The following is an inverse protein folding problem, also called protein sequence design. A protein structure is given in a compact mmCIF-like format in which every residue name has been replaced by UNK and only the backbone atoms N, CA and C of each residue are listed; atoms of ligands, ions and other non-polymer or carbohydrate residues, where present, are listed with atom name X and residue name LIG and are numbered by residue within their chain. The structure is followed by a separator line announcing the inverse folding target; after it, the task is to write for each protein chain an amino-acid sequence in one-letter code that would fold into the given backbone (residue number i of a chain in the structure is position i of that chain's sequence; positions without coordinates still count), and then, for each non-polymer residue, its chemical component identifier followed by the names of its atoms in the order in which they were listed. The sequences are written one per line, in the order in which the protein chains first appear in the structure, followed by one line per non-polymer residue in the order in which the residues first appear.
data_IF_996391134933
#
_entry.id   IF_996391134933
#
_cell.length_a   1.000
_cell.length_b   1.000
_cell.length_c   1.000
_cell.angle_alpha   90.00
_cell.angle_beta   90.00
_cell.angle_gamma   90.00
#
_symmetry.space_group_name_H-M   'P 1'
#
loop_
_entity.id
_entity.type
_entity.pdbx_description
1 polymer ?
#
# COMPACT_ATOMS: atom_id res chain seq x y z
N UNK A 1 20.89 20.76 -6.05
CA UNK A 1 19.88 20.19 -6.63
C UNK A 1 18.94 21.27 -5.74
N UNK A 2 18.39 22.30 -6.31
CA UNK A 2 17.27 22.77 -6.04
C UNK A 2 16.06 23.02 -6.35
N UNK A 3 15.32 22.52 -5.20
CA UNK A 3 14.03 21.85 -5.40
C UNK A 3 13.14 23.18 -5.43
N UNK A 4 12.54 23.43 -6.57
CA UNK A 4 11.29 24.59 -7.02
C UNK A 4 10.15 23.95 -6.51
N UNK A 5 9.56 24.51 -5.14
CA UNK A 5 8.08 24.32 -5.19
C UNK A 5 7.32 25.40 -5.01
N UNK A 6 6.05 25.48 -5.23
CA UNK A 6 5.12 26.94 -5.93
C UNK A 6 4.61 26.91 -4.33
N UNK A 7 4.92 25.99 -3.28
CA UNK A 7 3.80 25.98 -2.22
C UNK A 7 5.36 26.34 -0.96
N UNK A 8 4.28 27.37 0.13
CA UNK A 8 5.36 27.31 1.48
C UNK A 8 6.30 26.27 1.76
N UNK A 9 7.09 26.17 2.32
CA UNK A 9 8.41 25.40 2.65
C UNK A 9 8.75 25.48 4.44
N UNK A 10 8.34 24.71 5.05
CA UNK A 10 9.04 24.91 6.44
C UNK A 10 10.13 23.25 6.57
N UNK A 11 11.21 23.88 7.43
CA UNK A 11 12.11 23.14 8.12
C UNK A 11 11.44 22.94 9.43
N UNK A 12 11.13 21.76 10.16
CA UNK A 12 10.69 21.81 11.55
C UNK A 12 11.98 21.06 12.40
N UNK A 13 12.18 21.98 12.84
CA UNK A 13 13.21 20.91 13.71
C UNK A 13 13.21 21.61 15.45
N UNK A 14 12.66 22.41 15.52
CA UNK A 14 12.96 22.90 17.26
C UNK A 14 12.00 22.34 18.13
N UNK A 15 11.95 22.72 19.29
CA UNK A 15 11.61 22.15 20.46
C UNK A 15 9.96 22.74 20.52
N UNK A 16 9.51 23.85 20.05
CA UNK A 16 8.25 24.39 19.55
C UNK A 16 7.89 24.06 18.71
N UNK A 17 7.77 22.53 17.54
CA UNK A 17 7.44 21.72 16.72
C UNK A 17 5.71 22.23 16.61
N UNK A 18 5.22 21.53 17.63
CA UNK A 18 4.13 21.57 17.55
C UNK A 18 3.19 22.79 17.33
N UNK A 19 3.77 24.04 18.44
CA UNK A 19 3.02 25.16 17.62
C UNK A 19 3.04 25.90 15.98
N UNK A 20 4.59 25.42 16.05
CA UNK A 20 4.90 26.39 14.55
C UNK A 20 4.03 25.19 13.21
N UNK A 21 3.62 24.10 14.18
CA UNK A 21 2.87 22.93 13.07
C UNK A 21 1.20 23.35 12.56
N UNK A 22 1.09 24.00 13.63
CA UNK A 22 -0.50 24.03 14.39
C UNK A 22 -0.48 25.49 13.40
N UNK A 23 0.68 26.69 13.10
CA UNK A 23 0.36 27.70 12.40
C UNK A 23 0.31 27.72 10.93
N UNK A 24 1.09 26.32 10.51
CA UNK A 24 1.49 26.27 8.93
C UNK A 24 0.19 25.64 8.45
N UNK A 25 -0.26 25.85 7.60
CA UNK A 25 -1.36 25.25 6.26
C UNK A 25 -0.32 24.99 4.91
N UNK A 26 -1.38 24.19 3.90
CA UNK A 26 -0.94 23.47 2.98
C UNK A 26 0.71 23.76 2.56
N UNK A 27 1.45 23.53 2.85
CA UNK A 27 2.65 24.04 3.38
C UNK A 27 3.79 22.22 2.97
N UNK A 28 5.04 22.69 2.29
CA UNK A 28 6.17 21.63 2.07
C UNK A 28 6.81 21.45 3.64
N UNK A 29 6.21 20.87 4.53
CA UNK A 29 7.54 20.23 6.08
C UNK A 29 8.29 19.21 5.85
N UNK A 30 9.37 19.81 6.12
CA UNK A 30 10.75 18.86 6.15
C UNK A 30 11.09 18.81 7.65
N UNK A 31 11.34 17.25 7.59
CA UNK A 31 11.57 16.61 9.23
C UNK A 31 12.71 16.02 8.79
N UNK A 32 13.84 15.74 9.51
CA UNK A 32 14.85 15.42 9.64
C UNK A 32 15.03 14.34 10.86
N UNK A 33 15.85 13.13 10.51
CA UNK A 33 15.71 11.91 11.59
C UNK A 33 16.20 12.66 12.74
N UNK A 34 17.11 13.41 12.97
CA UNK A 34 17.53 14.14 14.23
C UNK A 34 16.88 14.79 15.10
N UNK A 35 15.49 15.00 14.92
CA UNK A 35 14.62 15.81 15.41
C UNK A 35 13.93 14.34 16.66
N UNK A 36 13.65 14.13 17.63
CA UNK A 36 13.82 14.13 18.45
C UNK A 36 11.96 13.36 18.97
N UNK A 37 11.07 14.52 18.07
CA UNK A 37 10.04 13.92 17.51
C UNK A 37 9.31 13.47 17.07
N UNK A 38 9.87 12.86 15.54
CA UNK A 38 10.18 12.52 14.67
C UNK A 38 9.09 11.20 14.73
N UNK A 39 9.67 10.28 15.59
CA UNK A 39 9.30 9.38 15.68
C UNK A 39 7.86 8.88 17.37
N UNK A 40 7.12 10.46 17.91
CA UNK A 40 6.34 10.09 19.20
C UNK A 40 5.08 10.01 17.67
N UNK A 41 4.11 9.49 18.85
CA UNK A 41 2.83 9.62 18.86
C UNK A 41 2.15 10.96 18.71
N UNK A 42 2.53 11.98 19.35
CA UNK A 42 2.19 13.24 19.11
C UNK A 42 2.44 13.73 17.48
N UNK A 43 3.43 13.28 16.79
CA UNK A 43 3.87 13.77 15.80
C UNK A 43 2.99 12.96 14.42
N UNK A 44 2.74 11.68 14.94
CA UNK A 44 1.78 11.14 14.21
C UNK A 44 0.56 11.45 14.21
N UNK A 45 0.15 11.83 15.23
CA UNK A 45 -1.73 12.70 15.39
C UNK A 45 -1.86 14.12 14.77
N UNK A 46 -0.63 14.76 14.98
CA UNK A 46 -0.61 16.05 14.27
C UNK A 46 -0.69 16.26 12.43
N UNK A 47 0.52 15.20 12.51
CA UNK A 47 0.82 14.73 10.50
C UNK A 47 -1.10 14.10 10.16
N UNK A 48 -1.86 13.73 11.16
CA UNK A 48 -3.33 13.08 10.38
C UNK A 48 -3.79 13.90 10.08
N UNK A 49 -3.99 15.50 11.36
CA UNK A 49 -4.65 16.42 11.25
C UNK A 49 -4.51 17.38 10.61
N UNK A 50 -3.35 16.94 9.83
CA UNK A 50 -2.59 18.84 9.36
C UNK A 50 -3.28 18.22 7.69
N UNK A 51 -2.84 19.53 7.01
CA UNK A 51 -3.46 19.77 5.24
C UNK A 51 -2.37 20.12 4.45
N UNK A 52 -0.81 20.06 5.59
CA UNK A 52 0.28 20.11 5.05
C UNK A 52 0.81 18.86 3.89
N UNK A 53 2.04 19.03 3.12
CA UNK A 53 2.62 17.84 2.71
C UNK A 53 3.76 17.73 3.62
N UNK A 54 4.84 16.58 4.08
CA UNK A 54 5.57 16.03 4.82
C UNK A 54 6.73 14.99 4.25
N UNK A 55 7.69 15.83 3.90
CA UNK A 55 9.11 15.00 3.31
C UNK A 55 9.85 14.81 4.68
N UNK A 56 9.96 13.36 5.04
CA UNK A 56 10.58 12.89 6.29
C UNK A 56 11.95 12.18 5.75
N UNK A 57 13.02 12.55 6.25
CA UNK A 57 14.23 12.05 6.03
C UNK A 57 14.69 11.16 7.29
N UNK A 58 14.67 9.76 6.96
CA UNK A 58 14.83 8.81 8.21
C UNK A 58 15.66 7.57 7.61
N UNK A 59 16.26 7.27 8.47
CA UNK A 59 17.33 5.78 8.15
C UNK A 59 16.05 4.72 8.76
N UNK A 60 15.35 4.94 9.34
CA UNK A 60 14.69 3.64 10.31
C UNK A 60 12.96 4.02 9.81
N UNK A 61 11.79 2.72 10.26
CA UNK A 61 10.69 3.15 9.99
C UNK A 61 9.77 3.65 10.67
N UNK A 62 9.08 4.40 10.44
CA UNK A 62 8.21 5.01 11.08
C UNK A 62 6.49 4.31 11.42
N UNK A 63 6.38 3.54 12.15
CA UNK A 63 5.39 2.13 12.20
C UNK A 63 3.86 3.27 12.44
N UNK A 64 4.59 4.60 13.52
CA UNK A 64 3.24 4.63 13.65
C UNK A 64 2.18 6.24 12.84
N UNK A 65 3.24 6.28 11.78
CA UNK A 65 2.78 7.06 10.62
C UNK A 65 2.35 5.93 9.63
N UNK A 66 1.04 5.96 8.87
CA UNK A 66 0.22 5.29 7.50
C UNK A 66 1.23 5.89 6.49
N UNK A 67 2.29 5.40 5.70
CA UNK A 67 2.39 5.46 3.90
C UNK A 67 2.47 4.45 3.38
N UNK A 68 2.56 4.81 2.30
CA UNK A 68 2.49 3.90 1.27
C UNK A 68 3.48 3.70 0.96
N UNK A 69 4.04 2.45 0.50
CA UNK A 69 5.82 1.53 -0.42
C UNK A 69 6.17 2.96 -1.60
N UNK A 70 4.88 3.25 -2.50
CA UNK A 70 5.13 4.03 -3.26
C UNK A 70 5.56 5.97 -3.12
N UNK A 71 5.20 6.24 -1.89
CA UNK A 71 5.56 7.37 -1.06
C UNK A 71 7.61 6.90 -0.46
N UNK A 72 7.81 5.91 -0.69
CA UNK A 72 9.42 5.67 0.00
C UNK A 72 10.43 6.26 -1.27
N UNK A 73 10.93 7.05 -0.88
CA UNK A 73 12.24 7.44 -1.81
C UNK A 73 13.15 6.61 -1.21
N UNK A 74 13.97 6.00 -2.10
CA UNK A 74 15.44 5.61 -1.69
C UNK A 74 16.66 6.22 -1.94
N UNK A 75 17.78 7.00 -1.16
CA UNK A 75 18.88 7.45 -1.67
C UNK A 75 20.09 6.51 -1.89
N UNK A 76 20.41 6.07 -3.30
CA UNK A 76 20.91 5.57 -3.66
C UNK A 76 22.40 5.95 -4.27
N UNK A 77 23.69 5.58 -3.37
CA UNK A 77 24.85 6.44 -3.73
C UNK A 77 25.61 5.39 -4.84
N UNK A 78 25.38 5.48 -6.43
CA UNK A 78 25.81 4.74 -7.29
C UNK A 78 26.95 6.18 -8.26
N UNK A 79 27.85 6.06 -8.21
CA UNK A 79 28.97 6.90 -8.26
C UNK A 79 28.99 7.95 -7.42
N UNK A 80 29.86 9.10 -8.05
CA UNK A 80 29.78 11.06 -7.40
C UNK A 80 28.75 11.34 -7.18
N UNK A 81 27.19 11.11 -7.42
CA UNK A 81 26.22 11.58 -7.14
C UNK A 81 25.08 11.15 -6.82
N UNK A 82 24.06 11.35 -5.69
CA UNK A 82 23.95 10.29 -4.81
C UNK A 82 22.36 10.46 -6.25
N UNK A 83 21.36 9.57 -5.97
CA UNK A 83 20.29 9.71 -6.70
C UNK A 83 19.29 9.17 -5.98
N UNK A 84 18.13 9.95 -5.98
CA UNK A 84 16.80 9.46 -5.33
C UNK A 84 15.99 8.72 -6.48
N UNK A 85 15.39 7.52 -5.57
CA UNK A 85 14.52 6.24 -6.33
C UNK A 85 13.55 6.06 -5.87
N UNK A 86 12.58 5.39 -6.59
CA UNK A 86 11.28 4.60 -5.58
C UNK A 86 11.83 3.41 -5.33
N UNK A 87 11.68 2.96 -3.98
CA UNK A 87 11.29 2.28 -3.52
C UNK A 87 10.89 0.70 -4.16
N UNK A 88 9.49 1.14 -4.57
CA UNK A 88 8.76 -0.37 -5.61
C UNK A 88 9.54 -0.32 -6.75
N UNK A 89 10.14 0.54 -7.35
CA UNK A 89 10.39 0.05 -8.87
C UNK A 89 11.44 -0.90 -8.48
N UNK A 90 12.55 -1.18 -7.29
CA UNK A 90 13.69 -2.29 -7.00
C UNK A 90 12.91 -3.12 -6.61
N UNK A 91 11.34 -3.10 -6.09
CA UNK A 91 10.72 -4.55 -5.84
C UNK A 91 9.93 -5.15 -7.13
N UNK A 92 10.81 -6.51 -7.74
CA UNK A 92 9.74 -7.18 -9.04
C UNK A 92 8.89 -7.85 -8.37
N UNK A 93 7.72 -6.87 -8.86
CA UNK A 93 6.51 -7.74 -9.06
C UNK A 93 6.28 -8.42 -10.45
N UNK A 94 6.71 -9.90 -10.02
CA UNK A 94 6.00 -11.35 -10.58
C UNK A 94 4.60 -10.91 -11.33
N UNK A 95 4.42 -11.00 -13.13
CA UNK A 95 3.19 -11.49 -13.42
C UNK A 95 2.45 -12.69 -12.43
N UNK A 96 1.58 -12.84 -12.26
CA UNK A 96 0.72 -14.14 -11.57
C UNK A 96 0.37 -15.24 -12.25
N UNK A 97 0.36 -14.79 -13.83
CA UNK A 97 -0.24 -15.77 -14.88
C UNK A 97 0.44 -17.18 -14.81
N UNK A 98 1.86 -17.73 -14.28
CA UNK A 98 2.04 -18.99 -13.94
C UNK A 98 2.21 -19.33 -12.77
N UNK A 99 1.67 -18.94 -11.91
CA UNK A 99 1.72 -19.60 -10.25
C UNK A 99 3.05 -20.20 -9.80
N UNK A 100 3.99 -19.94 -9.83
CA UNK A 100 5.02 -20.88 -9.87
C UNK A 100 5.77 -20.85 -7.92
N UNK A 101 4.58 -20.94 -7.07
CA UNK A 101 4.53 -21.23 -6.02
C UNK A 101 4.14 -21.96 -5.31
N UNK A 102 4.24 -22.42 -3.92
CA UNK A 102 3.97 -23.58 -3.24
C UNK A 102 2.87 -22.91 -2.35
N UNK A 103 2.96 -21.69 -1.76
CA UNK A 103 1.81 -20.81 -1.22
C UNK A 103 1.93 -19.49 -1.35
N UNK A 104 0.79 -19.08 -0.63
CA UNK A 104 0.34 -17.53 -1.10
C UNK A 104 -0.10 -17.25 0.61
N UNK A 105 0.68 -15.88 0.88
CA UNK A 105 0.30 -15.45 2.09
C UNK A 105 -0.42 -13.90 2.07
N UNK A 106 -1.74 -14.04 2.41
CA UNK A 106 -1.96 -12.82 2.39
C UNK A 106 -2.38 -11.80 3.53
N UNK A 107 -1.77 -10.47 3.44
CA UNK A 107 -1.59 -9.82 4.59
C UNK A 107 -3.58 -9.82 5.32
N UNK A 108 -4.38 -9.53 4.71
CA UNK A 108 -5.58 -9.64 5.39
C UNK A 108 -6.00 -10.69 5.71
N UNK A 109 -7.36 -10.66 6.24
CA UNK A 109 -7.74 -12.13 7.37
C UNK A 109 -9.26 -11.67 6.47
N UNK A 110 -9.96 -10.96 5.65
CA UNK A 110 -11.52 -10.61 5.19
C UNK A 110 -11.72 -10.85 3.76
N UNK A 111 -11.92 -9.87 3.19
CA UNK A 111 -12.37 -9.35 1.75
C UNK A 111 -11.33 -9.91 0.85
N UNK A 112 -10.11 -9.96 0.92
CA UNK A 112 -8.76 -9.83 -0.09
C UNK A 112 -8.34 -11.01 0.32
N UNK A 113 -8.51 -11.55 1.98
CA UNK A 113 -7.98 -13.40 1.59
C UNK A 113 -9.10 -14.88 1.47
N UNK A 114 -10.22 -13.93 1.57
CA UNK A 114 -11.43 -14.90 1.15
C UNK A 114 -11.59 -15.27 -0.98
N UNK A 115 -10.97 -13.82 -1.37
CA UNK A 115 -10.66 -14.18 -2.88
C UNK A 115 -9.42 -14.81 -3.46
N UNK A 116 -8.53 -14.29 -3.11
CA UNK A 116 -6.53 -15.20 -3.10
C UNK A 116 -6.85 -16.63 -2.64
N UNK A 117 -8.08 -17.11 -1.41
CA UNK A 117 -8.06 -18.42 -1.06
C UNK A 117 -8.91 -19.02 -2.28
N UNK A 118 -10.25 -18.10 -2.92
CA UNK A 118 -11.00 -19.22 -4.02
C UNK A 118 -10.37 -18.75 -5.34
N UNK A 119 -9.51 -18.10 -5.34
CA UNK A 119 -8.58 -17.83 -6.62
C UNK A 119 -7.07 -19.17 -7.05
N UNK A 120 -7.09 -18.84 -5.74
CA UNK A 120 -5.82 -19.90 -5.54
C UNK A 120 -6.40 -21.58 -5.48
N UNK A 121 -7.71 -21.92 -5.36
CA UNK A 121 -8.06 -23.45 -5.16
C UNK A 121 -7.79 -24.27 -6.55
N UNK A 122 -8.14 -23.15 -7.61
CA UNK A 122 -7.68 -24.21 -9.05
C UNK A 122 -6.17 -24.73 -9.43
N UNK A 123 -5.12 -23.72 -8.39
CA UNK A 123 -4.05 -24.27 -8.62
C UNK A 123 -3.66 -25.55 -7.69
N UNK A 124 -4.12 -25.62 -6.42
CA UNK A 124 -3.66 -26.26 -5.88
C UNK A 124 -3.00 -25.68 -5.02
N UNK A 125 -2.89 -24.12 -4.41
CA UNK A 125 -2.18 -23.73 -3.57
C UNK A 125 -1.94 -23.53 -2.24
N UNK A 126 -1.46 -23.99 -1.15
CA UNK A 126 -2.14 -23.12 -0.14
C UNK A 126 -2.10 -21.79 0.20
N UNK A 127 -3.29 -21.37 0.87
CA UNK A 127 -3.74 -19.47 0.68
C UNK A 127 -3.73 -19.66 2.47
N UNK A 128 -2.95 -18.65 2.83
CA UNK A 128 -2.39 -18.56 4.24
C UNK A 128 -2.68 -17.30 4.43
N UNK A 129 -3.41 -16.90 5.67
CA UNK A 129 -3.63 -15.95 6.12
C UNK A 129 -2.57 -14.71 7.15
N UNK A 130 -1.86 -13.87 7.11
CA UNK A 130 -1.36 -13.29 8.40
C UNK A 130 -1.91 -12.60 9.19
N UNK A 131 -3.02 -12.75 9.34
CA UNK A 131 -3.81 -11.72 10.17
C UNK A 131 -3.33 -10.20 10.47
N UNK A 132 -2.83 -9.53 9.53
CA UNK A 132 -2.20 -8.37 9.32
C UNK A 132 -0.72 -8.55 8.84
N UNK A 133 -0.50 -7.15 9.12
CA UNK A 133 1.25 -6.92 8.23
C UNK A 133 2.14 -7.11 9.07
N UNK A 134 1.78 -7.68 10.74
CA UNK A 134 2.87 -8.04 11.25
C UNK A 134 3.37 -9.56 11.62
N UNK A 135 2.06 -9.98 11.40
CA UNK A 135 1.87 -11.68 10.90
C UNK A 135 2.49 -12.15 9.97
N UNK A 136 3.29 -11.21 9.03
CA UNK A 136 3.77 -11.79 7.39
C UNK A 136 5.16 -12.92 7.90
N UNK A 137 5.86 -11.75 8.78
CA UNK A 137 7.24 -12.12 8.69
C UNK A 137 7.08 -13.84 9.84
N UNK A 138 6.09 -13.68 10.51
CA UNK A 138 6.46 -14.93 11.77
C UNK A 138 5.55 -16.14 10.55
N UNK A 139 4.95 -16.26 9.29
CA UNK A 139 4.28 -16.68 8.56
C UNK A 139 5.55 -17.45 7.67
N UNK A 140 6.48 -16.80 7.07
CA UNK A 140 7.31 -17.14 6.42
C UNK A 140 8.46 -17.40 6.84
N UNK A 141 8.68 -17.45 8.11
CA UNK A 141 9.37 -17.86 8.89
C UNK A 141 9.20 -19.46 9.39
N UNK A 142 8.18 -19.64 9.71
CA UNK A 142 7.03 -21.10 10.24
C UNK A 142 6.99 -21.89 9.26
N UNK A 143 6.69 -21.24 8.36
CA UNK A 143 6.52 -21.74 6.70
C UNK A 143 7.48 -22.63 6.11
N UNK A 144 7.16 -24.13 6.28
CA UNK A 144 7.88 -25.29 5.04
C UNK A 144 7.87 -24.77 4.10
N UNK A 145 7.24 -24.04 3.33
CA UNK A 145 7.47 -23.36 1.80
C UNK A 145 8.46 -22.96 1.68
N UNK A 146 9.06 -23.25 0.12
CA UNK A 146 10.41 -22.90 -0.47
C UNK A 146 10.37 -21.12 -1.32
N UNK A 147 8.70 -21.56 -2.41
CA UNK A 147 8.20 -19.97 -3.05
C UNK A 147 7.00 -19.71 -2.55
N UNK A 148 6.99 -18.22 -1.77
CA UNK A 148 6.33 -17.73 -1.35
C UNK A 148 5.97 -16.34 -1.97
N UNK A 149 4.62 -16.23 -2.37
CA UNK A 149 4.15 -15.20 -2.65
C UNK A 149 3.38 -14.39 -1.34
N UNK A 150 3.84 -13.43 -1.44
CA UNK A 150 3.29 -12.16 -0.52
C UNK A 150 2.10 -11.40 -0.84
N UNK A 151 1.09 -11.04 -0.50
CA UNK A 151 0.11 -9.73 -0.94
C UNK A 151 -0.28 -9.11 0.27
N UNK A 152 -0.26 -8.09 0.11
CA UNK A 152 -0.31 -6.86 1.28
C UNK A 152 -1.03 -5.61 0.38
N UNK A 153 -1.57 -4.69 1.11
CA UNK A 153 -1.85 -3.56 0.77
C UNK A 153 -0.68 -2.50 1.18
N UNK A 154 -0.33 -2.32 0.01
CA UNK A 154 0.54 -1.17 -0.19
C UNK A 154 0.66 0.35 0.81
N UNK A 155 -0.75 0.81 0.65
CA UNK A 155 -0.89 2.17 1.16
C UNK A 155 -0.75 2.22 2.15
N UNK A 156 -0.33 1.41 3.16
CA UNK A 156 -0.10 1.33 4.62
C UNK A 156 0.95 0.64 4.80
N UNK A 157 1.90 -0.17 4.02
CA UNK A 157 2.83 -0.95 4.46
C UNK A 157 3.92 -0.49 4.74
N UNK A 158 4.52 0.59 4.39
CA UNK A 158 5.64 1.22 4.27
C UNK A 158 7.03 0.92 5.89
N UNK A 159 6.02 0.87 6.66
CA UNK A 159 6.66 1.05 7.72
C UNK A 159 7.31 -0.69 8.32
N UNK A 160 6.59 -1.79 7.08
CA UNK A 160 7.44 -3.62 7.14
C UNK A 160 7.99 -3.91 6.23
N UNK A 161 8.12 -2.90 5.11
CA UNK A 161 8.95 -3.15 3.87
C UNK A 161 10.30 -3.37 4.55
N UNK A 162 11.35 -2.78 5.27
CA UNK A 162 12.82 -2.72 5.63
C UNK A 162 12.80 -4.25 6.21
N UNK A 163 11.64 -4.84 7.15
CA UNK A 163 12.09 -5.92 7.91
C UNK A 163 11.27 -7.05 6.89
N UNK A 164 11.08 -6.82 5.87
CA UNK A 164 10.40 -7.88 4.64
C UNK A 164 11.46 -8.37 3.75
N UNK A 165 12.55 -7.17 3.38
CA UNK A 165 13.96 -7.08 1.97
C UNK A 165 14.46 -7.67 2.88
N UNK A 166 14.82 -7.52 4.29
CA UNK A 166 15.75 -8.18 5.27
C UNK A 166 15.73 -9.34 5.43
N UNK A 167 14.37 -9.95 5.73
CA UNK A 167 13.98 -11.38 5.91
C UNK A 167 14.83 -11.75 4.66
N UNK A 168 13.74 -11.69 3.44
CA UNK A 168 14.21 -12.19 1.91
C UNK A 168 15.47 -11.93 1.59
N UNK A 169 16.33 -11.20 1.88
CA UNK A 169 17.80 -11.41 1.77
C UNK A 169 18.64 -12.29 2.25
N UNK A 170 18.14 -12.54 3.63
CA UNK A 170 18.64 -13.61 4.85
C UNK A 170 18.14 -14.84 4.75
N UNK A 171 16.96 -15.16 3.94
CA UNK A 171 16.30 -16.86 3.78
C UNK A 171 17.09 -17.25 2.25
N UNK A 172 16.69 -18.47 2.44
CA UNK A 172 16.84 -19.57 1.12
C UNK A 172 15.88 -19.61 0.17
N UNK A 173 14.77 -18.92 1.33
CA UNK A 173 13.31 -19.00 0.41
C UNK A 173 13.14 -18.18 -0.81
N UNK A 174 12.51 -18.25 -2.26
CA UNK A 174 12.07 -17.46 -2.82
C UNK A 174 10.79 -16.73 -2.54
N UNK A 175 10.77 -15.39 -2.16
CA UNK A 175 9.75 -14.81 -1.37
C UNK A 175 10.11 -13.63 -2.56
N UNK A 176 8.43 -13.34 -3.70
CA UNK A 176 8.18 -12.61 -4.25
C UNK A 176 6.82 -12.06 -3.63
N UNK A 177 6.73 -10.55 -4.17
CA UNK A 177 6.15 -9.52 -3.33
C UNK A 177 4.70 -9.27 -4.48
N UNK A 178 3.64 -8.93 -4.12
CA UNK A 178 2.74 -8.42 -4.83
C UNK A 178 2.07 -7.12 -3.90
N UNK A 179 1.95 -5.83 -4.01
CA UNK A 179 1.52 -4.86 -3.45
C UNK A 179 0.67 -4.27 -3.64
N UNK A 180 -0.49 -4.28 -4.19
CA UNK A 180 -1.37 -3.22 -5.11
C UNK A 180 -1.53 -2.00 -3.70
N UNK A 181 -2.33 -0.94 -4.14
CA UNK A 181 -2.46 0.17 -3.31
C UNK A 181 -3.27 -0.35 -2.03
N UNK A 182 -4.50 -1.11 -2.77
CA UNK A 182 -5.28 -2.14 -1.72
C UNK A 182 -5.66 -3.14 -2.36
N UNK A 183 -6.62 -4.12 -2.19
CA UNK A 183 -7.30 -5.08 -2.60
C UNK A 183 -8.52 -4.37 -3.32
N UNK A 184 -9.12 -3.48 -2.95
CA UNK A 184 -10.12 -2.61 -3.90
C UNK A 184 -10.32 -2.03 -4.87
N UNK A 185 -8.61 -1.64 -4.50
CA UNK A 185 -7.94 -0.67 -5.68
C UNK A 185 -7.80 -1.82 -6.81
N UNK A 186 -7.44 -2.89 -6.72
CA UNK A 186 -7.17 -3.95 -7.46
C UNK A 186 -8.48 -4.70 -8.02
N UNK A 187 -9.61 -4.52 -7.39
CA UNK A 187 -11.17 -4.93 -7.75
C UNK A 187 -11.41 -3.65 -8.68
N UNK A 188 -11.35 -2.19 -8.49
CA UNK A 188 -11.54 -1.25 -9.46
C UNK A 188 -10.91 -1.12 -10.59
N UNK A 189 -9.63 -1.58 -10.65
CA UNK A 189 -8.64 -1.97 -11.95
C UNK A 189 -8.83 -3.58 -12.94
N UNK A 190 -10.10 -3.73 -11.99
CA UNK A 190 -10.07 -4.79 -13.18
C UNK A 190 -11.39 -4.79 -14.12
N UNK A 191 -11.33 -5.34 -15.15
CA UNK A 191 -12.44 -4.87 -16.36
C UNK A 191 -13.70 -4.79 -15.56
N UNK A 192 -14.34 -5.56 -14.89
CA UNK A 192 -15.74 -4.96 -14.07
C UNK A 192 -16.05 -3.82 -14.20
N UNK A 193 -15.01 -2.57 -13.82
CA UNK A 193 -14.97 -1.41 -13.76
C UNK A 193 -14.92 -0.44 -14.96
N UNK A 194 -13.94 -0.98 -16.12
CA UNK A 194 -13.35 -0.16 -17.17
C UNK A 194 -14.27 0.99 -17.77
N UNK A 195 -16.10 0.76 -17.99
CA UNK A 195 -17.14 1.36 -18.29
C UNK A 195 -17.34 2.38 -17.54
N UNK A 196 -16.94 2.51 -16.41
CA UNK A 196 -17.27 3.69 -15.41
C UNK A 196 -16.30 4.30 -15.05
N UNK A 197 -16.81 5.52 -16.01
CA UNK A 197 -15.61 6.95 -16.24
C UNK A 197 -15.47 8.11 -14.56
N UNK A 198 -16.10 7.95 -13.87
CA UNK A 198 -16.23 8.33 -13.05
C UNK A 198 -14.45 7.19 -12.30
N UNK A 199 -14.71 5.99 -11.85
CA UNK A 199 -13.67 4.93 -11.16
C UNK A 199 -12.31 5.10 -12.40
N UNK A 200 -12.86 5.43 -13.47
CA UNK A 200 -11.55 5.27 -14.63
C UNK A 200 -10.85 6.59 -14.21
N UNK A 201 -11.50 7.64 -13.83
CA UNK A 201 -11.21 9.31 -14.10
C UNK A 201 -10.02 9.47 -12.73
N UNK A 202 -10.68 8.86 -11.44
CA UNK A 202 -10.31 8.62 -10.25
C UNK A 202 -8.62 8.17 -9.75
N UNK A 203 -8.94 7.11 -10.87
CA UNK A 203 -7.74 5.74 -10.80
C UNK A 203 -6.40 6.75 -11.42
N UNK A 204 -7.10 7.30 -12.45
CA UNK A 204 -5.86 7.89 -13.45
C UNK A 204 -5.16 8.85 -12.73
N UNK A 205 -5.75 9.28 -11.71
CA UNK A 205 -5.09 10.38 -10.52
C UNK A 205 -5.31 10.53 -9.88
N UNK A 206 -5.28 9.55 -8.50
CA UNK A 206 -6.39 9.73 -7.15
C UNK A 206 -5.44 10.19 -6.29
N UNK A 207 -4.86 11.40 -6.67
CA UNK A 207 -3.63 12.10 -5.80
C UNK A 207 -4.65 13.49 -5.83
N UNK A 208 -5.84 13.80 -6.91
CA UNK A 208 -6.44 14.63 -7.02
C UNK A 208 -8.10 14.80 -6.21
N UNK A 209 -8.10 13.33 -5.78
CA UNK A 209 -9.29 12.92 -4.94
C UNK A 209 -9.46 12.33 -3.56
N UNK A 210 -7.91 12.27 -3.17
CA UNK A 210 -7.64 12.23 -1.77
C UNK A 210 -7.38 12.97 -0.88
N UNK A 211 -8.47 13.50 0.12
CA UNK A 211 -8.46 14.31 0.99
C UNK A 211 -7.82 13.81 2.48
N UNK A 212 -6.18 14.10 2.87
CA UNK A 212 -6.44 12.89 3.79
C UNK A 212 -6.92 13.09 5.46
N UNK A 213 -7.58 14.75 5.12
CA UNK A 213 -8.82 14.82 6.26
C UNK A 213 -10.13 13.74 6.25
N UNK A 214 -10.28 13.59 5.21
CA UNK A 214 -11.92 13.15 5.02
C UNK A 214 -10.59 11.00 5.23
N UNK A 215 -9.83 10.56 4.64
CA UNK A 215 -9.25 9.29 4.11
C UNK A 215 -8.05 9.33 5.00
N UNK A 216 -8.02 8.67 5.75
CA UNK A 216 -6.75 8.35 7.16
C UNK A 216 -6.14 7.68 5.58
N UNK A 217 -5.93 6.98 5.01
CA UNK A 217 -5.57 6.26 3.84
C UNK A 217 -5.76 5.98 2.41
N UNK A 218 -5.35 5.75 1.69
CA UNK A 218 -5.10 5.92 0.27
C UNK A 218 -6.21 3.84 0.45
N UNK A 219 -6.58 2.95 0.56
CA UNK A 219 -6.88 2.34 1.47
C UNK A 219 -8.34 2.71 1.58
N UNK A 220 -8.34 3.16 2.45
CA UNK A 220 -9.99 3.76 2.80
C UNK A 220 -10.19 4.46 1.64
N UNK A 221 -10.19 5.53 0.92
CA UNK A 221 -10.36 5.85 -0.29
C UNK A 221 -10.82 5.55 -1.33
N UNK A 222 -9.86 4.61 -1.81
CA UNK A 222 -10.80 2.61 -2.44
C UNK A 222 -12.12 2.35 -2.43
N UNK A 223 -11.83 1.94 -0.94
CA UNK A 223 -12.77 1.31 -0.08
C UNK A 223 -13.85 2.13 -0.16
N UNK A 224 -14.33 2.96 -0.24
CA UNK A 224 -15.51 4.00 -0.44
C UNK A 224 -15.61 4.16 -1.79
N UNK A 225 -14.77 4.43 -2.50
CA UNK A 225 -14.92 4.52 -4.15
C UNK A 225 -15.67 3.26 -4.73
N UNK A 226 -15.19 2.04 -4.31
CA UNK A 226 -16.05 0.60 -4.46
C UNK A 226 -17.26 0.85 -3.94
N UNK A 227 -17.28 0.75 -2.57
CA UNK A 227 -18.74 0.60 -2.21
C UNK A 227 -19.32 1.54 -2.76
N UNK A 228 -19.08 3.00 -3.58
CA UNK A 228 -20.14 3.70 -4.37
C UNK A 228 -20.11 3.54 -5.65
N UNK A 229 -19.21 2.54 -6.47
CA UNK A 229 -19.85 2.59 -7.84
C UNK A 229 -19.83 1.35 -7.74
N UNK A 230 -20.03 0.16 -6.81
CA UNK A 230 -20.64 -1.13 -6.27
C UNK A 230 -21.98 -1.09 -5.91
N UNK A 231 -22.61 0.29 -5.54
CA UNK A 231 -24.00 0.49 -4.95
C UNK A 231 -25.14 -0.03 -6.65
N UNK A 232 -26.09 -0.75 -5.84
CA UNK A 232 -26.99 -1.64 -6.83
C UNK A 232 -27.01 -2.60 -7.84
N UNK A 233 -25.75 -2.60 -7.75
CA UNK A 233 -25.21 -3.75 -8.62
C UNK A 233 -25.38 -5.18 -7.97
N UNK A 234 -26.39 -5.85 -8.63
CA UNK A 234 -26.70 -6.99 -8.12
C UNK A 234 -25.54 -8.38 -7.74
N UNK A 235 -25.34 -8.64 -6.54
CA UNK A 235 -24.10 -9.74 -6.41
C UNK A 235 -22.77 -9.32 -6.06
N UNK A 236 -22.02 -7.60 -6.51
CA UNK A 236 -21.29 -6.98 -6.42
C UNK A 236 -21.22 -5.59 -5.83
N UNK A 237 -22.21 -5.41 -4.94
CA UNK A 237 -22.34 -4.56 -3.86
C UNK A 237 -21.26 -4.81 -2.92
N UNK A 238 -20.53 -4.35 -3.02
CA UNK A 238 -19.49 -3.89 -2.14
C UNK A 238 -19.70 -3.60 -0.44
N UNK A 239 -19.50 -3.86 0.79
CA UNK A 239 -20.15 -3.80 2.11
C UNK A 239 -19.63 -2.24 2.54
N UNK A 240 -19.92 -1.24 2.90
CA UNK A 240 -18.91 -0.14 3.68
C UNK A 240 -18.15 -0.56 5.20
N UNK A 241 -18.07 -1.87 5.71
CA UNK A 241 -17.27 -2.55 6.78
C UNK A 241 -16.60 -3.80 5.84
N UNK A 242 -15.56 -3.80 6.56
CA UNK A 242 -14.37 -4.80 5.75
C UNK A 242 -15.16 -6.35 6.60
N UNK A 243 -15.42 -7.43 5.19
CA UNK A 243 -16.14 -8.58 5.80
C UNK A 243 -16.22 -9.23 4.80
N UNK A 244 -16.95 -10.45 4.39
CA UNK A 244 -17.15 -11.28 3.13
C UNK A 244 -17.15 -10.89 2.09
N UNK A 245 -16.45 -11.15 1.02
CA UNK A 245 -16.23 -10.58 -0.54
C UNK A 245 -18.06 -11.09 -0.84
N UNK A 246 -18.33 -10.32 -1.41
CA UNK A 246 -19.44 -10.23 -2.80
C UNK A 246 -19.40 -11.82 -3.49
N UNK A 247 -20.25 -12.28 -3.48
CA UNK A 247 -20.34 -13.78 -4.74
C UNK A 247 -20.10 -13.05 -5.76
N UNK A 248 -20.16 -12.68 -6.58
CA UNK A 248 -19.98 -11.89 -7.73
C UNK A 248 -18.73 -11.94 -8.26
N UNK A 249 -17.70 -11.43 -7.13
CA UNK A 249 -16.64 -11.49 -7.25
C UNK A 249 -16.09 -12.71 -7.17
N UNK A 250 -16.20 -13.76 -6.85
CA UNK A 250 -15.95 -14.96 -6.96
C UNK A 250 -16.14 -16.03 -8.16
N UNK A 251 -16.85 -15.55 -9.22
CA UNK A 251 -16.97 -15.94 -10.25
C UNK A 251 -16.37 -16.18 -11.05
N UNK A 252 -15.48 -17.33 -12.09
CA UNK A 252 -14.17 -17.72 -12.86
C UNK A 252 -13.83 -16.19 -13.71
N UNK A 253 -14.93 -15.79 -14.44
CA UNK A 253 -14.96 -14.85 -15.27
C UNK A 253 -14.12 -13.56 -14.30
N UNK A 254 -14.80 -13.26 -13.07
CA UNK A 254 -14.14 -12.00 -12.26
C UNK A 254 -12.95 -12.33 -11.87
N UNK A 255 -12.73 -13.52 -10.93
CA UNK A 255 -11.18 -13.85 -10.66
C UNK A 255 -10.81 -13.48 -11.86
N UNK A 256 -10.69 -13.91 -12.92
CA UNK A 256 -9.69 -14.11 -13.94
C UNK A 256 -9.70 -12.20 -13.94
N UNK A 257 -10.56 -11.40 -14.14
CA UNK A 257 -10.10 -10.31 -14.20
C UNK A 257 -9.54 -9.28 -13.42
N UNK A 258 -9.20 -9.94 -11.97
CA UNK A 258 -8.72 -9.02 -11.32
C UNK A 258 -7.60 -9.66 -11.48
N UNK A 259 -7.31 -11.16 -11.33
CA UNK A 259 -5.86 -11.38 -11.35
C UNK A 259 -5.02 -11.05 -12.80
N UNK A 260 -6.27 -10.41 -14.20
CA UNK A 260 -5.52 -9.81 -14.63
C UNK A 260 -5.21 -8.44 -14.67
N UNK A 261 -6.05 -7.55 -13.51
CA UNK A 261 -5.48 -6.34 -13.16
C UNK A 261 -3.83 -6.27 -12.37
N UNK A 262 -3.81 -7.53 -11.71
CA UNK A 262 -2.36 -7.54 -11.11
C UNK A 262 -1.08 -7.36 -11.91
N UNK A 263 -1.57 -7.60 -13.38
CA UNK A 263 -0.57 -7.84 -14.40
C UNK A 263 -0.61 -6.48 -15.19
N UNK A 264 -1.48 -5.51 -14.98
CA UNK A 264 -1.61 -4.33 -14.96
C UNK A 264 -0.52 -3.35 -14.11
N UNK A 265 0.62 -3.27 -14.63
CA UNK A 265 1.28 -2.31 -13.60
C UNK A 265 1.05 -0.81 -13.55
N UNK A 266 1.64 -0.80 -12.15
CA UNK A 266 0.78 0.98 -11.97
C UNK A 266 1.78 2.19 -13.06
N UNK A 267 0.72 2.67 -13.79
CA UNK A 267 1.30 2.99 -14.70
C UNK A 267 1.42 4.90 -13.79
#
# INVERSE_FOLDING_TARGET
MTLSCEKPCLVLAGKNWEYELEQTHESVVFVEESTAFLTSQAFAEAVQHSDNYYVLVTREPLPQIPYSIDSIKWISKHGKTPKIVKLHENISVKKISDFPYDAVIVEDSKSGFFFFQRATESHKLECMTANGKSGIIKLLQSSKKRRILVIADAAAFGPEIKGLLYYRASTNKKIDFFLPESFEWLILRSAIFDRDADVQQKLADPVEYIDCKEYFSWERFFTALLVSASKGKPNLEYPSHKGSIPSGYLTEANIDSILNAMNRGKQ
#
